data_IF_130715373846
#
_entry.id   IF_130715373846
#
_cell.length_a   1.000
_cell.length_b   1.000
_cell.length_c   1.000
_cell.angle_alpha   90.00
_cell.angle_beta   90.00
_cell.angle_gamma   90.00
#
_symmetry.space_group_name_H-M   'P 1'
#
loop_
_entity.id
_entity.type
_entity.pdbx_description
1 polymer ?
#
# COMPACT_ATOMS: atom_id res chain seq x y z
N UNK A 1 12.70 9.99 -15.24
CA UNK A 1 12.81 10.69 -13.89
C UNK A 1 11.80 9.95 -13.22
N UNK A 2 12.08 9.99 -11.77
CA UNK A 2 10.97 9.88 -10.57
C UNK A 2 10.66 10.74 -10.43
N UNK A 3 9.21 11.12 -9.93
CA UNK A 3 8.69 12.35 -9.32
C UNK A 3 7.70 11.55 -7.98
N UNK A 4 7.68 12.08 -7.02
CA UNK A 4 7.01 11.15 -5.87
C UNK A 4 5.49 12.61 -5.70
N UNK A 5 4.36 12.05 -5.58
CA UNK A 5 3.44 12.33 -5.91
C UNK A 5 2.54 12.69 -4.53
N UNK A 6 2.62 13.73 -3.51
CA UNK A 6 1.36 13.68 -2.15
C UNK A 6 0.43 14.08 -2.96
N UNK A 7 -0.85 12.83 -2.63
CA UNK A 7 -1.59 13.04 -2.73
C UNK A 7 -3.10 13.43 -1.62
N UNK A 8 -2.13 13.85 -0.85
CA UNK A 8 -2.46 15.07 0.74
C UNK A 8 -4.20 14.32 1.12
N UNK A 9 -3.93 12.91 1.36
CA UNK A 9 -4.97 12.16 1.67
C UNK A 9 -5.48 13.05 3.20
N UNK A 10 -7.21 13.05 3.41
CA UNK A 10 -7.51 13.65 4.00
C UNK A 10 -7.19 15.37 4.21
N UNK A 11 -6.95 15.79 3.27
CA UNK A 11 -5.86 17.27 3.63
C UNK A 11 -4.40 17.12 4.36
N UNK A 12 -4.05 15.90 4.46
CA UNK A 12 -2.52 15.80 5.55
C UNK A 12 -1.32 15.24 4.19
N UNK A 13 -0.54 15.83 4.26
CA UNK A 13 0.50 15.92 3.66
C UNK A 13 1.32 14.49 4.03
N UNK A 14 2.15 14.21 3.30
CA UNK A 14 2.97 13.20 3.29
C UNK A 14 2.50 11.52 4.00
N UNK A 15 1.02 11.39 3.80
CA UNK A 15 0.18 10.22 4.16
C UNK A 15 0.19 9.01 3.14
N UNK A 16 -0.23 9.22 1.69
CA UNK A 16 -0.03 8.65 0.56
C UNK A 16 0.43 9.47 -0.80
N UNK A 17 1.08 8.46 -1.35
CA UNK A 17 2.23 9.07 -2.46
C UNK A 17 1.15 7.83 -3.54
N UNK A 18 1.59 8.54 -4.95
CA UNK A 18 1.78 8.29 -6.33
C UNK A 18 3.39 8.55 -6.86
N UNK A 19 3.64 7.54 -7.77
CA UNK A 19 4.69 7.97 -8.57
C UNK A 19 4.53 8.01 -9.57
N UNK A 20 4.77 8.94 -10.49
CA UNK A 20 5.14 9.76 -12.14
C UNK A 20 6.45 9.15 -12.05
N UNK A 21 6.34 8.29 -13.34
CA UNK A 21 8.02 8.16 -14.33
C UNK A 21 8.16 8.26 -15.66
N UNK A 22 8.86 9.11 -15.93
CA UNK A 22 8.89 9.64 -17.36
C UNK A 22 9.75 9.02 -18.12
N UNK A 23 9.14 8.30 -19.02
CA UNK A 23 9.34 7.54 -20.18
C UNK A 23 9.38 8.21 -21.69
N UNK A 24 10.10 7.28 -22.14
CA UNK A 24 10.25 8.15 -23.66
C UNK A 24 8.78 7.85 -24.89
N UNK A 25 7.72 6.82 -24.14
CA UNK A 25 6.02 6.53 -24.34
C UNK A 25 5.35 7.59 -24.30
N UNK A 26 5.76 8.34 -23.03
CA UNK A 26 4.59 9.50 -22.49
C UNK A 26 5.22 8.89 -20.94
N UNK A 27 4.52 9.25 -19.96
CA UNK A 27 4.29 9.64 -18.20
C UNK A 27 3.77 8.03 -18.01
N UNK A 28 3.99 7.22 -16.77
CA UNK A 28 3.37 6.07 -16.56
C UNK A 28 3.31 6.34 -15.27
N UNK A 29 2.18 5.71 -14.13
CA UNK A 29 2.11 6.04 -13.20
C UNK A 29 2.26 4.50 -12.12
N UNK A 30 2.78 4.26 -11.07
CA UNK A 30 2.96 3.84 -10.09
C UNK A 30 1.83 4.31 -8.71
N UNK A 31 1.11 3.58 -8.47
CA UNK A 31 0.01 3.87 -7.63
C UNK A 31 -1.38 4.70 -7.96
N UNK A 32 -2.10 4.70 -7.65
CA UNK A 32 -3.06 5.77 -7.58
C UNK A 32 -4.20 6.47 -6.85
N UNK A 33 -4.00 6.20 -5.60
CA UNK A 33 -4.55 6.34 -4.09
C UNK A 33 -5.78 6.41 -4.43
N UNK A 34 -6.93 6.84 -3.33
CA UNK A 34 -8.60 6.59 -3.32
C UNK A 34 -8.81 7.88 -4.51
N UNK A 35 -9.64 7.65 -4.63
CA UNK A 35 -10.81 8.53 -5.41
C UNK A 35 -10.65 9.84 -4.79
N UNK A 36 -10.95 9.95 -3.44
CA UNK A 36 -11.19 11.19 -2.66
C UNK A 36 -9.88 12.00 -2.97
N UNK A 37 -8.77 11.39 -3.02
CA UNK A 37 -7.88 12.15 -3.74
C UNK A 37 -7.32 12.34 -5.29
N UNK A 38 -8.22 12.39 -5.95
CA UNK A 38 -8.05 12.31 -7.67
C UNK A 38 -8.09 13.77 -7.78
N UNK A 39 -8.59 14.70 -7.44
CA UNK A 39 -7.95 16.53 -7.48
C UNK A 39 -6.73 16.28 -7.04
N UNK A 40 -6.05 16.23 -6.21
CA UNK A 40 -4.68 16.48 -5.61
C UNK A 40 -4.00 15.04 -6.43
N UNK A 41 -4.07 14.10 -7.16
CA UNK A 41 -3.45 13.59 -8.16
C UNK A 41 -2.90 14.26 -9.15
N UNK A 42 -4.38 14.94 -10.03
CA UNK A 42 -4.63 15.06 -11.42
C UNK A 42 -3.56 16.38 -10.97
N UNK A 43 -3.47 17.59 -10.07
CA UNK A 43 -2.71 18.70 -9.80
C UNK A 43 -1.20 18.80 -9.65
N UNK A 44 -1.21 17.55 -8.97
CA UNK A 44 0.22 16.74 -8.95
C UNK A 44 0.92 16.69 -10.50
N UNK A 45 0.35 15.93 -10.96
CA UNK A 45 0.63 15.67 -12.84
C UNK A 45 0.55 16.38 -13.63
N UNK A 46 -0.20 17.55 -13.58
CA UNK A 46 -0.34 18.40 -13.80
C UNK A 46 1.04 19.98 -13.59
N UNK A 47 1.44 19.63 -11.94
CA UNK A 47 2.86 20.02 -11.73
C UNK A 47 3.94 19.79 -12.19
N UNK A 48 3.82 18.74 -12.68
CA UNK A 48 5.11 18.08 -13.97
C UNK A 48 4.99 18.21 -15.28
N UNK A 49 4.12 19.03 -15.57
CA UNK A 49 3.77 19.28 -17.54
C UNK A 49 3.17 18.17 -17.79
N UNK A 50 2.12 17.48 -17.01
CA UNK A 50 1.58 16.16 -18.00
C UNK A 50 0.12 16.62 -17.58
N UNK A 51 -1.15 15.93 -18.06
CA UNK A 51 -1.96 15.62 -17.73
C UNK A 51 -2.43 14.16 -17.41
N UNK A 52 -3.81 13.88 -16.90
CA UNK A 52 -3.62 12.45 -16.54
C UNK A 52 -4.38 11.62 -17.73
N UNK A 53 -4.52 12.39 -19.30
CA UNK A 53 -4.74 11.44 -20.57
C UNK A 53 -3.60 11.14 -20.90
N UNK A 54 -2.55 11.83 -20.07
CA UNK A 54 -1.21 11.52 -21.03
C UNK A 54 -0.67 9.96 -20.34
N UNK A 55 -1.17 9.86 -19.72
CA UNK A 55 -0.83 8.66 -18.27
C UNK A 55 -1.40 7.20 -19.23
N UNK A 56 -0.78 6.23 -20.37
CA UNK A 56 -1.50 5.39 -20.41
C UNK A 56 -1.42 4.17 -19.64
N UNK A 57 -0.21 3.96 -18.94
CA UNK A 57 0.12 2.60 -18.06
C UNK A 57 0.13 2.88 -16.82
N UNK A 58 -0.64 2.47 -15.89
CA UNK A 58 -0.72 2.24 -14.97
C UNK A 58 -0.56 0.99 -13.46
N UNK A 59 0.50 1.29 -12.71
CA UNK A 59 0.74 0.31 -12.34
C UNK A 59 0.40 -0.29 -10.80
N UNK A 60 -0.31 -0.95 -10.57
CA UNK A 60 -0.53 -0.78 -9.18
C UNK A 60 -0.19 -1.93 -8.12
N UNK A 61 0.18 -1.75 -6.84
CA UNK A 61 1.27 -2.80 -5.78
C UNK A 61 0.25 -3.77 -5.72
N UNK A 62 -0.97 -3.38 -4.92
CA UNK A 62 -2.42 -4.41 -5.07
C UNK A 62 -4.01 -3.32 -4.76
N UNK A 63 -4.76 -3.77 -4.65
CA UNK A 63 -5.80 -3.26 -5.11
C UNK A 63 -6.60 -2.81 -3.77
N UNK A 64 -5.72 -2.28 -2.73
CA UNK A 64 -6.50 -1.66 -1.38
C UNK A 64 -7.04 -0.55 -1.74
N UNK A 65 -7.84 0.21 -1.19
CA UNK A 65 -8.64 1.41 -1.89
C UNK A 65 -7.84 2.79 -2.09
N UNK A 66 -6.81 2.66 -1.13
CA UNK A 66 -5.89 3.49 -1.00
C UNK A 66 -4.90 3.49 -1.49
N UNK A 67 -4.17 2.32 -2.47
CA UNK A 67 -3.40 2.01 -3.50
C UNK A 67 -4.32 2.19 -4.90
N UNK A 68 -5.66 1.45 -5.20
CA UNK A 68 -6.14 1.63 -6.12
C UNK A 68 -7.31 2.30 -6.41
N UNK A 69 -7.76 2.94 -6.13
CA UNK A 69 -9.26 3.30 -5.52
C UNK A 69 -9.71 4.48 -6.61
N UNK A 70 -8.25 4.88 -7.16
CA UNK A 70 -8.87 5.68 -8.55
C UNK A 70 -8.14 5.12 -9.37
N UNK A 71 -7.93 3.96 -9.94
CA UNK A 71 -7.57 3.37 -11.07
C UNK A 71 -8.74 3.18 -11.87
N UNK A 72 -10.02 3.27 -11.58
CA UNK A 72 -10.82 3.18 -12.58
C UNK A 72 -11.09 4.39 -13.31
N UNK A 73 -10.59 5.60 -12.69
CA UNK A 73 -11.02 6.72 -13.72
C UNK A 73 -9.71 7.30 -14.51
N UNK A 74 -8.22 6.73 -14.41
CA UNK A 74 -7.75 6.39 -15.10
C UNK A 74 -7.92 5.90 -16.30
N UNK A 75 -8.39 4.89 -15.79
CA UNK A 75 -8.91 3.74 -17.40
C UNK A 75 -9.94 4.06 -18.01
N UNK A 76 -11.22 4.86 -17.44
CA UNK A 76 -12.15 6.11 -18.14
C UNK A 76 -11.55 6.77 -19.29
N UNK A 77 -9.95 7.15 -18.59
CA UNK A 77 -9.82 8.26 -19.23
C UNK A 77 -8.16 6.91 -20.85
N UNK A 78 -8.57 6.44 -20.73
CA UNK A 78 -7.96 5.08 -21.87
C UNK A 78 -6.37 4.63 -21.41
N UNK A 79 -6.47 4.91 -19.98
CA UNK A 79 -4.90 4.04 -19.49
C UNK A 79 -5.20 2.53 -19.11
N UNK A 80 -4.67 1.70 -19.12
CA UNK A 80 -4.33 0.19 -19.12
C UNK A 80 -3.87 0.18 -17.37
N UNK A 81 -4.48 -0.67 -16.75
CA UNK A 81 -4.18 -0.81 -15.40
C UNK A 81 -3.02 -2.44 -15.05
N UNK A 82 -2.40 -2.70 -14.29
CA UNK A 82 -1.36 -3.68 -14.24
C UNK A 82 -1.40 -3.67 -13.02
N UNK A 83 -2.04 -5.23 -12.60
CA UNK A 83 -2.07 -5.71 -11.43
C UNK A 83 -1.72 -7.18 -11.11
N UNK A 84 -1.79 -7.95 -10.09
CA UNK A 84 -1.66 -9.34 -9.97
C UNK A 84 -3.00 -9.63 -10.27
N UNK A 85 -2.69 -11.30 -10.80
CA UNK A 85 -4.01 -11.97 -11.15
C UNK A 85 -4.94 -11.97 -10.35
N UNK A 86 -4.98 -12.33 -8.91
CA UNK A 86 -5.61 -12.09 -7.61
C UNK A 86 -6.84 -11.34 -7.55
N UNK A 87 -5.85 -10.01 -8.04
CA UNK A 87 -6.94 -8.62 -7.76
C UNK A 87 -7.82 -8.18 -9.04
N UNK A 88 -7.38 -8.71 -10.26
CA UNK A 88 -8.04 -8.47 -11.41
C UNK A 88 -9.60 -8.78 -11.38
N UNK A 89 -10.24 -10.25 -10.71
CA UNK A 89 -11.84 -10.24 -10.63
C UNK A 89 -12.26 -8.96 -9.88
N UNK A 90 -11.78 -8.49 -8.88
CA UNK A 90 -12.02 -7.40 -7.67
C UNK A 90 -11.58 -6.13 -8.72
N UNK A 91 -11.42 -5.96 -9.16
CA UNK A 91 -11.44 -4.74 -10.47
C UNK A 91 -12.11 -4.24 -11.19
N UNK A 92 -12.58 -5.49 -11.90
CA UNK A 92 -13.38 -5.55 -12.96
C UNK A 92 -15.30 -5.79 -12.18
N UNK A 93 -15.55 -6.27 -10.93
CA UNK A 93 -16.45 -6.42 -10.57
C UNK A 93 -16.34 -6.51 -9.09
N UNK A 94 -16.31 -4.84 -8.63
CA UNK A 94 -15.89 -4.06 -7.39
C UNK A 94 -16.81 -4.62 -6.23
N UNK A 95 -17.84 -5.19 -6.95
CA UNK A 95 -19.20 -5.05 -5.31
C UNK A 95 -19.07 -5.90 -4.58
N UNK A 96 -18.06 -7.24 -4.16
CA UNK A 96 -17.69 -7.81 -3.02
C UNK A 96 -16.15 -6.94 -2.20
N UNK A 97 -15.66 -6.06 -3.21
CA UNK A 97 -15.03 -5.85 -2.49
C UNK A 97 -15.04 -4.25 -1.56
N UNK A 98 -16.18 -3.64 -2.38
CA UNK A 98 -16.99 -2.34 -2.06
C UNK A 98 -18.04 -2.92 -0.53
N UNK A 99 -18.39 -4.41 -1.30
CA UNK A 99 -19.66 -5.08 0.58
C UNK A 99 -18.57 -5.20 1.79
N UNK A 100 -17.72 -5.75 1.24
CA UNK A 100 -16.63 -5.69 2.47
C UNK A 100 -15.93 -4.76 2.58
N UNK A 101 -15.55 -3.51 2.27
CA UNK A 101 -14.65 -2.27 2.46
C UNK A 101 -16.01 -1.74 3.73
N UNK A 102 -17.11 -1.61 3.06
CA UNK A 102 -18.30 -1.09 3.68
C UNK A 102 -18.80 -1.98 4.86
N UNK A 103 -18.36 -3.29 4.93
CA UNK A 103 -18.79 -3.68 6.89
C UNK A 103 -17.06 -2.97 7.42
N UNK A 104 -16.41 -2.99 7.03
CA UNK A 104 -14.97 -2.15 8.21
C UNK A 104 -15.25 -0.78 8.39
N UNK A 105 -15.92 0.08 7.47
CA UNK A 105 -15.51 1.73 7.07
C UNK A 105 -17.03 2.23 7.58
N UNK A 106 -18.24 1.59 7.32
CA UNK A 106 -19.58 2.14 7.43
C UNK A 106 -19.46 3.07 5.96
N UNK A 107 -20.81 3.02 5.69
CA UNK A 107 -21.23 3.83 4.42
C UNK A 107 -20.43 5.50 4.72
N UNK A 108 -20.96 6.26 5.70
CA UNK A 108 -20.20 7.64 6.02
C UNK A 108 -18.38 7.31 5.85
N UNK A 109 -17.79 6.33 6.16
CA UNK A 109 -16.55 6.25 6.43
C UNK A 109 -16.05 6.07 4.54
N UNK A 110 -16.81 4.59 3.74
CA UNK A 110 -16.46 4.98 2.43
C UNK A 110 -16.40 6.14 1.85
N UNK A 111 -17.66 6.71 2.11
CA UNK A 111 -17.54 8.18 1.17
C UNK A 111 -16.81 9.29 1.52
N UNK A 112 -16.12 9.36 2.68
CA UNK A 112 -15.66 10.04 2.98
C UNK A 112 -13.94 10.17 2.78
N UNK A 113 -13.68 8.70 2.89
CA UNK A 113 -12.45 8.20 2.77
C UNK A 113 -11.52 7.77 1.31
N UNK A 114 -12.40 7.06 0.78
CA UNK A 114 -12.47 6.26 -0.25
C UNK A 114 -13.37 7.06 -1.69
N UNK A 115 -14.47 7.55 -1.49
CA UNK A 115 -15.74 7.89 -2.44
C UNK A 115 -15.87 6.77 -3.18
N UNK A 116 -15.92 7.08 -4.38
CA UNK A 116 -16.39 6.36 -5.51
C UNK A 116 -15.38 4.57 -5.82
N UNK A 117 -16.16 3.82 -6.25
CA UNK A 117 -14.81 2.75 -7.05
C UNK A 117 -15.92 2.43 -8.26
N UNK A 118 -15.51 2.54 -9.33
CA UNK A 118 -16.04 1.72 -10.20
C UNK A 118 -15.63 0.50 -11.22
N UNK A 119 -16.32 -0.30 -11.86
CA UNK A 119 -15.58 -1.35 -12.51
C UNK A 119 -14.71 -0.88 -13.35
N UNK A 120 -13.59 -1.77 -13.87
CA UNK A 120 -12.82 -1.35 -15.10
C UNK A 120 -12.85 -2.59 -16.04
N UNK A 121 -13.31 -2.40 -17.11
CA UNK A 121 -13.53 -3.04 -18.37
C UNK A 121 -12.11 -4.33 -18.39
N UNK A 122 -11.87 -5.18 -18.46
CA UNK A 122 -11.01 -6.59 -18.26
C UNK A 122 -10.66 -6.58 -19.22
N UNK A 123 -10.89 -5.54 -20.47
CA UNK A 123 -9.48 -5.26 -21.53
C UNK A 123 -8.74 -4.33 -21.51
N UNK A 124 -9.17 -3.43 -20.58
CA UNK A 124 -8.21 -2.67 -19.45
C UNK A 124 -7.06 -2.91 -18.47
N UNK A 125 -7.64 -4.52 -17.60
CA UNK A 125 -7.19 -4.75 -16.80
C UNK A 125 -5.93 -6.42 -17.42
N UNK A 126 -5.06 -5.51 -16.94
CA UNK A 126 -3.60 -6.39 -17.67
C UNK A 126 -2.89 -7.09 -16.09
N UNK A 127 -2.94 -8.51 -16.05
CA UNK A 127 -2.27 -9.14 -15.24
C UNK A 127 -1.09 -9.44 -15.49
N UNK A 128 -0.20 -9.42 -14.15
CA UNK A 128 1.37 -9.65 -14.41
C UNK A 128 1.25 -10.48 -13.37
N UNK A 129 2.29 -11.55 -13.58
CA UNK A 129 3.18 -12.81 -13.02
C UNK A 129 4.55 -12.16 -12.36
N UNK A 130 4.79 -13.51 -11.57
CA UNK A 130 5.93 -12.82 -10.72
C UNK A 130 7.35 -13.16 -11.63
N UNK A 131 8.28 -12.05 -11.35
CA UNK A 131 9.05 -12.01 -12.47
C UNK A 131 8.67 -11.54 -13.81
N UNK A 132 7.66 -11.61 -14.51
CA UNK A 132 7.22 -10.52 -15.80
C UNK A 132 7.76 -9.10 -15.76
N UNK A 133 8.01 -9.00 -16.93
CA UNK A 133 8.81 -7.55 -17.66
C UNK A 133 7.52 -6.80 -18.08
N UNK A 134 7.30 -5.88 -18.05
CA UNK A 134 6.42 -4.96 -18.97
C UNK A 134 7.02 -3.82 -19.42
N UNK A 135 7.37 -3.59 -20.58
CA UNK A 135 8.02 -2.31 -21.27
C UNK A 135 7.06 -1.24 -22.19
N UNK A 136 7.47 -0.15 -21.99
CA UNK A 136 6.83 0.58 -22.15
C UNK A 136 8.07 2.28 -22.32
N UNK A 137 8.22 1.65 -24.32
CA UNK A 137 9.06 2.86 -24.17
C UNK A 137 10.36 2.44 -24.14
N UNK A 138 11.38 3.33 -23.75
CA UNK A 138 12.80 3.06 -22.87
C UNK A 138 12.37 1.95 -21.97
N UNK A 139 11.52 1.98 -21.29
CA UNK A 139 11.16 1.70 -19.79
C UNK A 139 11.11 0.22 -19.47
N UNK A 140 11.25 -0.35 -18.76
CA UNK A 140 10.81 -1.81 -18.45
C UNK A 140 10.83 -1.50 -16.81
N UNK A 141 9.27 -2.28 -16.08
CA UNK A 141 9.27 -2.64 -14.91
C UNK A 141 9.03 -4.40 -14.72
N UNK A 142 9.75 -4.69 -13.90
CA UNK A 142 9.71 -5.86 -13.54
C UNK A 142 8.79 -6.37 -12.31
N UNK A 143 7.84 -7.14 -12.41
CA UNK A 143 6.89 -7.53 -11.31
C UNK A 143 7.96 -8.39 -10.09
N UNK A 144 7.48 -8.39 -9.22
CA UNK A 144 7.66 -8.89 -7.76
C UNK A 144 6.93 -9.18 -6.92
N UNK A 145 6.25 -10.55 -6.97
CA UNK A 145 5.49 -10.86 -6.18
C UNK A 145 5.52 -11.17 -4.80
N UNK A 146 5.13 -10.67 -3.71
CA UNK A 146 5.71 -10.08 -2.84
C UNK A 146 4.18 -10.14 -1.31
N UNK A 147 4.00 -11.02 -1.90
CA UNK A 147 2.72 -11.27 -0.53
C UNK A 147 2.78 -11.36 0.64
N UNK A 148 2.23 -11.06 1.54
CA UNK A 148 2.11 -11.29 3.23
C UNK A 148 1.41 -9.83 3.90
N UNK A 149 1.42 -8.69 3.09
CA UNK A 149 0.32 -8.00 3.06
C UNK A 149 -1.09 -7.74 2.97
N UNK A 150 -0.55 -8.37 1.52
CA UNK A 150 -1.68 -8.63 0.50
C UNK A 150 -1.40 -9.83 -0.19
N UNK A 151 -2.65 -10.91 -0.69
CA UNK A 151 -2.36 -11.87 -1.26
C UNK A 151 -1.76 -11.26 -2.86
N UNK A 152 -2.42 -10.70 -3.68
CA UNK A 152 -2.35 -10.17 -4.76
C UNK A 152 -1.05 -8.83 -5.01
N UNK A 153 -0.38 -8.55 -3.78
CA UNK A 153 0.75 -7.63 -3.36
C UNK A 153 1.94 -7.68 -4.96
N UNK A 154 2.24 -7.05 -5.58
CA UNK A 154 3.27 -6.50 -6.36
C UNK A 154 4.45 -5.46 -5.80
N UNK A 155 5.62 -6.02 -5.87
CA UNK A 155 6.62 -4.95 -6.25
C UNK A 155 7.23 -4.78 -6.83
N UNK A 156 7.35 -3.33 -7.77
CA UNK A 156 7.12 -3.18 -9.22
C UNK A 156 9.22 -2.43 -9.03
N UNK A 157 9.91 -2.83 -9.73
CA UNK A 157 11.36 -2.61 -10.27
C UNK A 157 11.50 -1.92 -11.72
N UNK A 158 11.86 -1.18 -10.93
CA UNK A 158 12.11 0.05 -12.45
C UNK A 158 14.29 0.58 -12.30
N UNK A 159 14.66 -0.28 -12.85
CA UNK A 159 16.07 -0.53 -12.83
C UNK A 159 16.56 -0.90 -10.98
N UNK A 160 17.40 -0.07 -10.55
CA UNK A 160 17.93 0.08 -9.31
C UNK A 160 17.04 0.38 -8.38
N UNK A 161 15.12 0.91 -8.72
CA UNK A 161 14.32 1.53 -7.69
C UNK A 161 13.50 0.19 -7.98
N UNK A 162 12.73 0.89 -6.65
CA UNK A 162 11.73 -0.46 -6.28
C UNK A 162 10.31 0.34 -5.21
N UNK A 163 9.15 0.37 -5.90
CA UNK A 163 8.02 0.31 -5.84
C UNK A 163 7.40 -0.33 -5.00
N UNK A 164 7.73 -0.11 -3.60
CA UNK A 164 7.41 -1.55 -2.98
C UNK A 164 5.53 -1.99 -1.77
N UNK A 165 4.90 -0.36 -2.27
CA UNK A 165 4.16 -0.62 -2.00
C UNK A 165 3.89 -0.72 -0.53
N UNK A 166 2.46 -1.53 -0.20
CA UNK A 166 2.75 -2.13 1.51
C UNK A 166 3.79 -3.07 2.33
N UNK A 167 4.15 -3.61 0.93
CA UNK A 167 5.31 -4.86 1.94
C UNK A 167 6.67 -4.14 2.66
N UNK A 168 6.62 -3.32 2.48
CA UNK A 168 7.83 -2.68 2.64
C UNK A 168 7.29 -1.60 3.56
N UNK A 169 6.09 -1.22 4.41
CA UNK A 169 5.70 -0.81 5.28
C UNK A 169 5.29 0.93 4.93
N UNK A 170 5.11 1.41 6.05
CA UNK A 170 4.76 2.62 6.47
C UNK A 170 6.05 3.54 7.23
N UNK A 171 6.34 4.61 6.65
CA UNK A 171 7.70 5.12 7.33
C UNK A 171 7.16 6.89 7.46
N UNK A 172 6.76 7.67 8.15
CA UNK A 172 6.48 9.09 8.47
C UNK A 172 7.83 9.77 8.38
N UNK A 173 8.37 10.79 7.63
CA UNK A 173 9.61 12.35 7.97
C UNK A 173 10.12 11.09 9.76
N UNK A 174 11.03 10.49 8.82
CA UNK A 174 12.27 9.69 9.22
C UNK A 174 11.42 8.99 10.78
N UNK A 175 10.66 8.60 11.48
CA UNK A 175 10.23 7.90 12.17
C UNK A 175 10.42 6.36 11.81
N UNK A 176 10.01 5.55 12.62
CA UNK A 176 10.15 3.93 12.73
C UNK A 176 9.54 3.00 11.68
N UNK A 177 10.23 2.25 10.84
CA UNK A 177 9.13 1.55 9.56
C UNK A 177 7.87 1.02 10.81
N UNK A 178 7.11 0.85 10.07
CA UNK A 178 5.84 0.51 10.44
C UNK A 178 5.26 -0.48 10.19
N UNK A 179 4.50 -1.53 10.40
CA UNK A 179 3.87 -2.60 9.43
C UNK A 179 2.28 -2.28 9.00
N UNK A 180 1.53 -2.20 7.96
CA UNK A 180 0.45 -1.99 7.62
C UNK A 180 -0.28 -3.21 7.79
N UNK A 181 -0.96 -3.81 8.65
CA UNK A 181 -1.61 -5.56 9.02
C UNK A 181 -3.20 -5.23 8.95
N UNK A 182 -4.01 -4.80 7.64
CA UNK A 182 -5.21 -4.92 7.67
C UNK A 182 -5.87 -6.24 6.89
N UNK A 183 -6.77 -6.33 7.55
CA UNK A 183 -7.31 -7.86 7.12
C UNK A 183 -7.95 -7.82 5.55
N UNK A 184 -8.21 -8.98 4.52
CA UNK A 184 -8.53 -9.83 5.46
C UNK A 184 -7.26 -11.08 5.13
N UNK A 185 -5.75 -10.58 4.69
CA UNK A 185 -5.10 -11.25 3.99
C UNK A 185 -3.41 -11.47 4.50
N UNK A 186 -3.37 -11.01 5.87
CA UNK A 186 -2.13 -10.99 6.73
C UNK A 186 -1.32 -12.41 6.66
N UNK A 187 -0.30 -12.68 6.32
CA UNK A 187 0.27 -14.15 6.34
C UNK A 187 2.22 -13.42 6.70
N UNK A 188 1.95 -13.60 8.30
CA UNK A 188 3.72 -13.16 8.24
C UNK A 188 4.49 -13.58 7.95
N UNK A 189 4.43 -15.36 7.55
CA UNK A 189 5.55 -15.86 6.82
C UNK A 189 6.03 -15.71 5.06
N UNK A 190 5.02 -15.01 4.71
CA UNK A 190 4.95 -14.53 3.39
C UNK A 190 5.51 -13.23 2.99
N UNK A 191 5.37 -12.53 4.34
CA UNK A 191 5.64 -11.60 4.17
C UNK A 191 7.17 -11.35 4.72
N UNK A 192 7.60 -12.61 5.39
CA UNK A 192 9.16 -12.57 5.94
C UNK A 192 10.04 -13.24 4.69
N UNK A 193 9.51 -14.19 3.71
CA UNK A 193 9.78 -14.43 2.49
C UNK A 193 9.81 -13.62 1.66
N UNK A 194 8.64 -12.19 1.39
CA UNK A 194 9.53 -11.09 0.32
C UNK A 194 9.99 -10.40 0.96
N UNK A 195 9.94 -9.91 2.27
CA UNK A 195 11.13 -9.12 2.87
C UNK A 195 12.63 -9.84 2.53
N UNK A 196 12.81 -11.39 2.31
CA UNK A 196 13.66 -11.56 2.02
C UNK A 196 14.16 -11.08 0.68
N UNK A 197 13.29 -11.62 -0.04
CA UNK A 197 13.30 -11.29 -1.88
C UNK A 197 14.12 -9.68 -2.14
N UNK A 198 13.09 -8.84 -1.25
CA UNK A 198 13.60 -7.39 -1.25
C UNK A 198 15.28 -7.35 -1.15
N UNK A 199 15.44 -7.79 0.01
CA UNK A 199 17.13 -7.77 0.46
C UNK A 199 17.91 -8.18 -0.66
N UNK A 200 17.45 -9.04 -1.37
CA UNK A 200 17.97 -9.90 -2.25
C UNK A 200 18.66 -9.16 -3.62
N UNK A 201 17.69 -7.77 -3.87
CA UNK A 201 17.73 -7.30 -4.87
C UNK A 201 18.30 -5.87 -4.69
N UNK A 202 19.54 -5.59 -5.68
CA UNK A 202 19.89 -4.32 -6.06
C UNK A 202 19.27 -3.39 -5.98
N UNK A 203 19.21 -2.58 -5.19
CA UNK A 203 18.52 -1.24 -5.38
C UNK A 203 19.24 0.04 -4.22
N UNK A 204 19.44 1.17 -5.16
CA UNK A 204 19.69 2.54 -5.22
C UNK A 204 18.33 3.16 -3.83
N UNK A 205 17.23 2.93 -4.54
CA UNK A 205 15.96 3.13 -3.66
C UNK A 205 14.85 2.36 -3.28
N UNK A 206 14.06 2.35 -2.22
CA UNK A 206 12.47 1.44 -2.25
C UNK A 206 11.54 2.64 -2.02
N UNK A 207 10.52 2.91 -2.59
CA UNK A 207 9.66 3.94 -2.21
C UNK A 207 8.47 3.33 -2.31
N UNK A 208 8.21 4.07 -1.09
CA UNK A 208 7.08 3.54 -0.07
C UNK A 208 5.50 4.71 -0.16
N UNK A 209 4.42 3.67 -0.25
CA UNK A 209 3.05 4.79 -0.40
C UNK A 209 2.72 5.79 0.39
N UNK A 210 3.59 5.07 1.68
CA UNK A 210 3.40 5.78 2.72
C UNK A 210 4.88 5.96 3.83
N UNK A 211 5.70 6.76 3.80
CA UNK A 211 5.77 7.71 2.47
C UNK A 211 7.04 7.68 1.80
N UNK A 212 7.19 8.41 0.92
CA UNK A 212 8.81 8.69 -0.06
C UNK A 212 9.64 7.64 0.27
N UNK A 213 10.69 7.92 -0.40
CA UNK A 213 11.89 7.11 -1.00
C UNK A 213 12.66 7.13 0.17
N UNK A 214 13.37 5.16 0.48
CA UNK A 214 14.31 4.82 1.45
C UNK A 214 15.78 4.91 0.82
N UNK A 215 16.93 5.62 0.93
CA UNK A 215 17.88 5.46 -0.11
C UNK A 215 18.77 3.98 0.42
N UNK A 216 19.67 3.76 -0.15
CA UNK A 216 20.34 2.35 -0.51
C UNK A 216 20.84 2.47 1.29
N UNK A 217 21.26 2.93 1.32
CA UNK A 217 22.02 3.35 2.73
C UNK A 217 21.63 2.65 4.29
N UNK A 218 19.98 3.36 3.57
CA UNK A 218 18.89 2.96 4.64
C UNK A 218 18.22 1.21 4.57
N UNK A 219 17.74 0.91 3.51
CA UNK A 219 17.60 -0.03 2.98
C UNK A 219 17.17 -1.18 3.94
N UNK A 220 18.29 -1.76 4.41
CA UNK A 220 18.88 -2.91 5.19
C UNK A 220 17.64 -2.84 6.51
N UNK A 221 18.09 -1.36 7.38
CA UNK A 221 18.21 -0.83 8.44
C UNK A 221 16.25 -1.14 8.55
N UNK A 222 16.15 -0.46 7.55
CA UNK A 222 14.63 -0.24 7.04
C UNK A 222 13.30 -1.18 7.57
N UNK A 223 14.27 -2.35 6.97
CA UNK A 223 13.60 -3.67 6.45
C UNK A 223 13.55 -4.47 7.86
N UNK A 224 14.80 -4.38 8.34
CA UNK A 224 15.05 -5.14 9.77
C UNK A 224 14.11 -4.73 10.51
N UNK A 225 13.80 -2.85 10.71
CA UNK A 225 12.60 -2.12 11.82
C UNK A 225 11.54 -3.27 11.53
N UNK A 226 11.20 -3.26 9.94
CA UNK A 226 10.14 -3.64 9.47
C UNK A 226 9.73 -4.65 10.42
N UNK A 227 10.34 -5.76 10.08
CA UNK A 227 10.15 -7.60 10.19
C UNK A 227 10.26 -7.41 11.72
N UNK A 228 10.81 -6.75 12.21
CA UNK A 228 10.70 -6.72 14.15
C UNK A 228 9.76 -6.06 14.75
N UNK A 229 9.38 -5.06 13.70
CA UNK A 229 7.82 -4.80 13.50
C UNK A 229 6.67 -5.58 13.94
N UNK A 230 6.72 -5.83 12.33
CA UNK A 230 5.74 -7.09 12.17
C UNK A 230 5.86 -8.54 13.35
N UNK A 231 7.07 -8.78 13.57
CA UNK A 231 6.61 -9.92 14.41
C UNK A 231 6.71 -9.67 15.86
N UNK A 232 6.66 -8.08 16.34
CA UNK A 232 6.59 -7.87 17.82
C UNK A 232 4.92 -7.56 18.04
N UNK A 233 4.21 -6.99 16.38
CA UNK A 233 3.00 -6.65 17.00
C UNK A 233 2.15 -8.09 16.72
N UNK A 234 2.69 -8.86 15.83
CA UNK A 234 1.78 -10.42 15.96
C UNK A 234 1.92 -11.42 17.24
N UNK A 235 2.94 -11.13 17.64
CA UNK A 235 3.38 -11.63 19.01
C UNK A 235 2.56 -10.94 20.25
N UNK A 236 2.34 -9.65 20.43
CA UNK A 236 1.58 -8.91 21.29
C UNK A 236 0.23 -9.08 20.92
N UNK A 237 -0.20 -9.41 19.42
CA UNK A 237 -1.76 -9.76 19.71
C UNK A 237 -2.06 -11.40 19.96
N UNK A 238 -1.05 -12.10 19.62
CA UNK A 238 -0.99 -13.70 20.28
C UNK A 238 -2.25 -13.72 21.53
N UNK A 239 -1.59 -13.01 22.58
CA UNK A 239 -2.31 -13.71 23.76
C UNK A 239 -3.52 -13.00 23.97
N UNK A 240 -3.52 -12.05 23.61
CA UNK A 240 -5.13 -11.77 23.38
C UNK A 240 -6.32 -12.21 22.49
N UNK A 241 -5.72 -13.00 21.76
CA UNK A 241 -6.79 -14.03 20.84
C UNK A 241 -6.53 -15.22 21.52
N UNK A 242 -5.63 -15.61 21.85
CA UNK A 242 -5.90 -16.84 23.03
C UNK A 242 -6.84 -17.06 23.86
N UNK A 243 -6.95 -15.78 24.53
CA UNK A 243 -8.08 -15.10 25.79
C UNK A 243 -9.40 -15.15 25.21
N UNK A 244 -9.54 -14.94 23.73
CA UNK A 244 -10.80 -14.93 23.08
C UNK A 244 -11.19 -13.59 23.24
N UNK A 245 -10.43 -12.32 23.45
CA UNK A 245 -11.07 -11.13 23.10
C UNK A 245 -11.11 -10.59 21.94
N UNK A 246 -12.31 -9.87 21.84
CA UNK A 246 -12.65 -9.00 20.78
C UNK A 246 -12.28 -8.22 20.32
N UNK A 247 -11.78 -7.18 19.32
CA UNK A 247 -11.55 -6.66 18.40
C UNK A 247 -11.88 -5.18 18.96
N UNK A 248 -13.07 -4.54 19.62
CA UNK A 248 -13.43 -3.68 20.59
C UNK A 248 -12.61 -3.41 21.67
N UNK A 249 -12.28 -4.93 22.63
CA UNK A 249 -11.49 -4.99 23.63
C UNK A 249 -10.23 -4.71 23.51
N UNK A 250 -9.97 -5.02 22.22
CA UNK A 250 -7.87 -4.93 21.95
C UNK A 250 -7.29 -3.43 21.45
N UNK A 251 -8.66 -3.06 20.48
CA UNK A 251 -8.21 -1.31 19.99
C UNK A 251 -7.69 -0.61 20.94
N UNK A 252 -8.38 0.24 21.90
CA UNK A 252 -7.44 0.56 22.53
C UNK A 252 -6.37 0.39 23.45
N UNK A 253 -6.22 -0.87 23.79
CA UNK A 253 -5.05 -1.26 24.33
C UNK A 253 -3.61 -1.65 23.12
N UNK A 254 -4.34 -2.21 21.84
CA UNK A 254 -3.18 -1.88 21.10
C UNK A 254 -2.82 -0.35 20.52
N UNK A 255 -3.68 0.88 20.09
CA UNK A 255 -3.35 2.10 20.09
C UNK A 255 -2.48 1.95 21.14
N UNK A 256 -2.79 2.13 22.45
CA UNK A 256 -1.71 2.92 23.30
C UNK A 256 -0.48 2.12 23.28
N UNK A 257 -0.59 0.66 23.06
CA UNK A 257 1.10 -0.14 22.79
C UNK A 257 1.77 0.71 21.22
N UNK A 258 0.80 0.93 20.37
CA UNK A 258 2.10 1.84 19.23
C UNK A 258 2.18 2.90 19.65
N UNK A 259 1.26 3.88 20.33
CA UNK A 259 1.32 4.78 20.57
C UNK A 259 2.70 5.28 21.79
N UNK A 260 3.15 3.79 22.51
CA UNK A 260 4.17 4.14 23.46
C UNK A 260 5.39 3.76 22.87
N UNK A 261 5.33 2.74 21.35
CA UNK A 261 6.60 2.55 20.71
C UNK A 261 6.88 4.01 19.64
N UNK A 262 5.57 4.14 19.21
CA UNK A 262 5.90 5.85 18.11
C UNK A 262 6.47 6.55 19.48
N UNK A 263 6.65 6.90 20.35
CA UNK A 263 7.07 7.90 20.93
C UNK A 263 8.40 7.52 22.09
N UNK A 264 9.12 6.14 21.84
CA UNK A 264 9.87 5.86 22.37
C UNK A 264 10.84 5.61 21.11
N UNK A 265 10.36 6.19 20.01
CA UNK A 265 11.08 6.37 18.65
C UNK A 265 11.58 8.11 18.47
N UNK A 266 11.03 8.96 19.43
CA UNK A 266 11.05 10.24 19.57
C UNK A 266 9.96 11.28 18.14
N UNK A 267 8.74 10.26 17.63
CA UNK A 267 7.98 10.45 17.33
C UNK A 267 7.15 11.35 17.68
N UNK A 268 6.67 12.51 16.71
CA UNK A 268 5.91 14.02 18.13
C UNK A 268 4.22 13.49 17.75
N UNK A 269 3.49 14.13 18.62
CA UNK A 269 2.07 14.03 18.18
C UNK A 269 1.21 14.24 16.60
N UNK A 270 2.11 15.31 15.79
CA UNK A 270 1.81 15.63 15.13
C UNK A 270 1.80 14.35 13.74
N UNK A 271 3.06 13.74 14.07
CA UNK A 271 3.90 12.85 13.12
C UNK A 271 3.10 11.29 13.55
N UNK A 272 2.60 11.42 14.98
CA UNK A 272 1.36 10.33 15.54
C UNK A 272 0.32 10.44 14.84
N UNK A 273 -0.07 11.43 14.31
CA UNK A 273 -1.65 11.81 13.72
C UNK A 273 -1.31 11.67 11.84
N UNK A 274 -0.31 11.46 11.34
CA UNK A 274 0.26 10.81 10.26
C UNK A 274 0.15 9.30 10.14
N UNK A 275 0.83 8.97 10.90
CA UNK A 275 1.25 7.38 11.23
C UNK A 275 -0.51 6.99 11.31
N UNK A 276 -1.52 7.29 12.29
CA UNK A 276 -2.73 6.96 12.35
C UNK A 276 -3.83 6.95 11.22
N UNK A 277 -3.26 8.03 10.61
CA UNK A 277 -3.85 8.38 8.99
C UNK A 277 -3.59 7.53 8.07
N UNK A 278 -1.99 7.17 8.01
CA UNK A 278 -2.09 6.42 6.68
C UNK A 278 -2.03 4.50 7.18
N UNK A 279 -2.10 4.19 8.36
CA UNK A 279 -1.93 3.14 8.59
C UNK A 279 -3.15 3.17 10.38
N UNK A 280 -3.84 2.71 10.22
CA UNK A 280 -4.96 2.92 11.41
C UNK A 280 -4.18 1.67 12.16
N UNK A 281 -4.00 2.41 13.66
CA UNK A 281 -3.49 0.62 14.54
C UNK A 281 -5.06 -0.52 14.39
N UNK A 282 -6.10 0.36 15.05
CA UNK A 282 -7.46 -0.28 14.94
C UNK A 282 -7.61 -1.40 13.61
N UNK A 283 -7.36 -1.70 12.29
CA UNK A 283 -7.36 -2.35 11.15
C UNK A 283 -6.25 -3.21 11.33
N UNK A 284 -5.09 -3.12 11.86
CA UNK A 284 -4.20 -3.89 12.20
C UNK A 284 -4.76 -5.04 12.97
N UNK A 285 -4.96 -4.47 14.17
CA UNK A 285 -5.88 -5.45 15.18
C UNK A 285 -7.09 -6.15 14.30
N UNK A 286 -7.58 -6.16 13.45
CA UNK A 286 -8.83 -7.06 12.84
C UNK A 286 -7.74 -7.86 11.98
N UNK A 287 -6.71 -7.40 11.28
CA UNK A 287 -5.64 -8.37 10.32
C UNK A 287 -4.98 -9.20 11.37
N UNK A 288 -4.62 -8.95 12.72
CA UNK A 288 -3.49 -9.45 13.19
C UNK A 288 -4.48 -10.98 14.01
N UNK A 289 -5.61 -10.44 14.72
CA UNK A 289 -6.84 -11.31 15.06
C UNK A 289 -7.13 -12.87 13.63
N UNK A 290 -7.00 -11.93 12.76
CA UNK A 290 -7.70 -12.97 11.45
C UNK A 290 -6.27 -13.81 11.56
N UNK A 291 -5.33 -13.32 10.98
CA UNK A 291 -4.13 -14.27 11.02
C UNK A 291 -4.07 -15.26 12.12
N UNK A 292 -3.90 -15.09 13.20
CA UNK A 292 -3.70 -16.23 14.36
C UNK A 292 -5.14 -16.79 14.45
N UNK A 293 -6.08 -16.59 14.14
CA UNK A 293 -7.62 -17.37 13.71
C UNK A 293 -7.26 -18.21 12.46
N UNK A 294 -6.78 -17.97 11.78
CA UNK A 294 -6.36 -18.74 10.48
C UNK A 294 -5.07 -19.89 10.53
N UNK A 295 -4.20 -19.77 11.38
CA UNK A 295 -2.86 -20.26 12.21
C UNK A 295 -3.49 -21.15 12.84
N UNK A 296 -3.95 -21.37 13.98
CA UNK A 296 -3.94 -21.94 15.27
C UNK A 296 -5.13 -23.03 14.92
N UNK A 297 -6.41 -22.68 14.67
CA UNK A 297 -7.39 -23.17 13.47
C UNK A 297 -7.49 -24.14 12.87
N UNK A 298 -5.91 -24.20 11.98
CA UNK A 298 -5.49 -25.20 11.06
C UNK A 298 -5.31 -26.32 11.81
#
# INVERSE_FOLDING_TARGET
>A
MIHVLDLKFQNKPDTIAAFLIETSAGPILVETGPYSTFKPLKEAVQGKGYTLEDIKHVFITHIHLDHAGAAWALAELGATIYLHPFGKQHMNAPSKLLASATRIYGEEGMERLWSTLKPIPAEQLKTVEHQEVITVGDTTLKAWHTPGHAVHHIAWQWGEELFAGDVAGVKIEGGPAMPPCPPPDINIEHWQESLRLIRSLKLNHIYLTHFGAIPAAQIHRHLDELEAGLLRWANWMRPHYEQGKKAAEITPLFQAFVKQQLAAAEVTEAQYDLYENANPAWMSVAGLLRYWRKKLEQ
#
